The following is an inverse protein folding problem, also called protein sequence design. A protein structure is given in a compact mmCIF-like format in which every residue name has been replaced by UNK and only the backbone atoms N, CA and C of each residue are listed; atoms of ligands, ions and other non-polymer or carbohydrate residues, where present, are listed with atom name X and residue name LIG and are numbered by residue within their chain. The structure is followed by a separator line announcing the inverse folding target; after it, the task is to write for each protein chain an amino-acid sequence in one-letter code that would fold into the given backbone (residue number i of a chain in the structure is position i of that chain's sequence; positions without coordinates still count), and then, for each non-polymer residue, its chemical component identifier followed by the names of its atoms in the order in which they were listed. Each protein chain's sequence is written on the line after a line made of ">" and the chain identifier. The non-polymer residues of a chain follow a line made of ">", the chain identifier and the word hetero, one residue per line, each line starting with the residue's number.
data_IF_860158821470
#
_entry.id   IF_860158821470
#
_cell.length_a   1.000
_cell.length_b   1.000
_cell.length_c   1.000
_cell.angle_alpha   90.00
_cell.angle_beta   90.00
_cell.angle_gamma   90.00
#
_symmetry.space_group_name_H-M   'P 1'
#
loop_
_entity.id
_entity.type
_entity.pdbx_description
1 polymer ?
#
# COMPACT_ATOMS: atom_id res chain seq x y z
N UNK A 1 26.26 -43.81 -4.09
CA UNK A 1 26.77 -42.26 -3.94
C UNK A 1 25.57 -42.24 -2.98
N UNK A 2 25.79 -41.47 -2.06
CA UNK A 2 24.55 -40.89 -0.64
C UNK A 2 25.23 -39.87 -0.22
N UNK A 3 25.11 -39.02 -0.28
CA UNK A 3 25.67 -37.19 0.33
C UNK A 3 24.77 -37.34 1.64
N UNK A 4 25.49 -37.60 2.37
CA UNK A 4 25.09 -37.10 4.21
C UNK A 4 24.70 -36.00 4.27
N UNK A 5 23.44 -35.60 4.92
CA UNK A 5 23.23 -33.92 5.47
C UNK A 5 23.69 -34.09 6.88
N UNK A 6 24.89 -32.91 6.95
CA UNK A 6 25.17 -32.60 8.31
C UNK A 6 24.05 -31.72 9.34
N UNK A 7 23.40 -32.62 10.16
CA UNK A 7 22.74 -31.57 10.99
C UNK A 7 23.64 -30.73 12.14
N UNK A 8 23.46 -29.63 12.27
CA UNK A 8 24.79 -28.35 12.91
C UNK A 8 23.90 -27.60 13.20
N UNK A 9 22.91 -27.22 14.05
CA UNK A 9 22.12 -26.39 15.67
C UNK A 9 21.21 -27.21 16.48
N UNK A 10 21.78 -28.20 17.44
CA UNK A 10 21.22 -28.65 18.83
C UNK A 10 22.16 -28.30 19.78
N UNK A 11 22.40 -27.02 19.78
CA UNK A 11 22.41 -26.73 21.45
C UNK A 11 23.02 -25.38 21.29
N UNK A 12 22.17 -24.52 22.00
CA UNK A 12 22.73 -23.28 23.16
C UNK A 12 21.24 -22.65 23.12
N UNK A 13 20.43 -23.79 24.07
CA UNK A 13 19.13 -23.62 24.86
C UNK A 13 19.71 -24.07 26.20
N UNK A 14 20.92 -23.67 26.92
CA UNK A 14 20.88 -23.77 28.18
C UNK A 14 19.98 -22.83 29.01
N UNK A 15 19.75 -23.96 29.93
CA UNK A 15 18.55 -23.70 31.17
C UNK A 15 19.53 -23.25 32.03
N UNK A 16 19.20 -21.65 32.47
CA UNK A 16 19.74 -21.78 34.01
C UNK A 16 18.85 -21.25 34.95
N UNK A 17 17.92 -22.29 35.27
CA UNK A 17 17.00 -21.99 36.57
C UNK A 17 17.99 -21.18 37.69
N UNK A 18 17.70 -20.09 38.19
CA UNK A 18 18.07 -19.10 39.53
C UNK A 18 16.16 -18.81 39.52
N UNK A 19 15.95 -19.45 40.90
CA UNK A 19 14.63 -19.40 41.66
C UNK A 19 15.21 -17.47 42.40
N UNK A 20 14.57 -17.07 41.92
CA UNK A 20 13.98 -15.64 43.15
C UNK A 20 12.94 -14.71 42.57
N UNK A 21 11.92 -14.70 43.40
CA UNK A 21 10.78 -14.21 43.37
C UNK A 21 9.76 -14.08 42.35
N UNK A 22 8.77 -14.13 42.44
CA UNK A 22 7.47 -13.90 41.36
C UNK A 22 7.07 -12.68 40.66
N UNK A 23 7.05 -12.21 39.87
CA UNK A 23 6.41 -10.98 38.84
C UNK A 23 5.19 -11.51 38.65
N UNK A 24 3.79 -12.39 38.86
CA UNK A 24 2.92 -12.07 38.49
C UNK A 24 3.53 -12.29 36.69
N UNK A 25 2.32 -13.48 35.91
CA UNK A 25 2.68 -13.60 34.81
C UNK A 25 1.99 -11.84 34.04
N UNK A 26 2.67 -11.20 33.22
CA UNK A 26 2.02 -10.26 32.54
C UNK A 26 1.37 -11.24 31.41
N UNK A 27 0.17 -10.74 31.27
CA UNK A 27 -0.41 -11.43 30.57
C UNK A 27 -0.50 -10.46 29.32
N UNK A 28 0.98 -11.07 28.33
CA UNK A 28 1.21 -10.12 27.26
C UNK A 28 0.03 -10.46 26.48
N UNK A 29 -1.00 -9.11 26.35
CA UNK A 29 -1.80 -8.93 25.55
C UNK A 29 -1.28 -8.40 24.02
N UNK A 30 -1.33 -10.00 23.17
CA UNK A 30 -0.46 -9.87 22.23
C UNK A 30 -1.38 -9.22 21.22
N UNK A 31 -2.91 -9.09 21.05
CA UNK A 31 -4.00 -8.15 20.74
C UNK A 31 -3.51 -6.55 20.60
N UNK A 32 -3.38 -6.01 21.74
CA UNK A 32 -2.54 -5.10 22.26
C UNK A 32 -1.00 -4.52 21.87
N UNK A 33 -0.13 -5.34 21.80
CA UNK A 33 0.83 -4.97 21.05
C UNK A 33 0.97 -5.15 19.64
N UNK A 34 0.00 -6.15 19.05
CA UNK A 34 -0.40 -6.16 17.75
C UNK A 34 -1.17 -4.75 17.46
N UNK A 35 -1.81 -4.12 18.01
CA UNK A 35 -2.49 -2.93 17.96
C UNK A 35 -1.54 -1.47 18.07
N UNK A 36 -0.34 -1.84 19.40
CA UNK A 36 0.71 -0.83 18.99
C UNK A 36 1.53 -0.60 18.13
N UNK A 37 1.90 -2.39 17.44
CA UNK A 37 2.52 -2.25 16.06
C UNK A 37 2.28 -1.58 14.76
N UNK A 38 0.55 -0.81 14.62
CA UNK A 38 -0.08 -0.75 13.77
C UNK A 38 -0.04 0.98 14.46
N UNK A 39 -0.28 1.02 15.25
CA UNK A 39 -0.69 2.99 16.18
C UNK A 39 1.04 3.48 15.29
N UNK A 40 1.60 3.62 14.73
CA UNK A 40 2.68 4.26 14.45
C UNK A 40 2.71 5.59 14.58
N UNK A 41 3.31 6.77 14.28
CA UNK A 41 3.59 7.90 14.28
C UNK A 41 2.14 8.46 13.01
N UNK A 42 2.83 7.92 11.96
CA UNK A 42 1.80 8.25 10.37
C UNK A 42 0.68 7.90 11.16
N UNK A 43 0.17 6.70 11.86
CA UNK A 43 -1.22 5.87 12.09
C UNK A 43 -2.11 7.51 12.89
N UNK A 44 -0.98 7.74 14.05
CA UNK A 44 -1.90 8.82 15.20
C UNK A 44 -2.19 9.99 14.47
N UNK A 45 -0.82 10.62 13.41
CA UNK A 45 -1.00 11.33 12.32
C UNK A 45 -2.51 11.49 11.39
N UNK A 46 -2.33 10.67 11.24
CA UNK A 46 -3.85 10.42 10.09
C UNK A 46 -5.28 10.20 10.79
N UNK A 47 -5.10 9.61 11.99
CA UNK A 47 -6.48 9.60 13.01
C UNK A 47 -6.83 10.75 13.48
N UNK A 48 -5.43 11.93 13.95
CA UNK A 48 -5.77 13.66 14.37
C UNK A 48 -6.48 13.84 13.20
N UNK A 49 -6.70 13.86 11.97
CA UNK A 49 -6.64 14.73 10.82
C UNK A 49 -8.60 14.04 10.76
N UNK A 50 -8.35 12.70 10.75
CA UNK A 50 -9.55 12.52 10.55
C UNK A 50 -11.06 13.14 11.54
N UNK A 51 -10.11 12.60 12.91
CA UNK A 51 -11.14 13.59 14.18
C UNK A 51 -11.25 15.09 14.17
N UNK A 52 -9.94 15.78 13.50
CA UNK A 52 -10.79 17.24 13.33
C UNK A 52 -11.68 17.32 12.61
N UNK A 53 -11.71 16.42 10.96
CA UNK A 53 -13.21 16.46 10.01
C UNK A 53 -14.29 16.12 10.97
N UNK A 54 -14.18 15.56 11.94
CA UNK A 54 -15.60 14.60 12.62
C UNK A 54 -16.34 15.33 13.23
N UNK A 55 -16.19 16.62 13.75
CA UNK A 55 -16.13 17.48 14.79
C UNK A 55 -17.93 17.73 15.16
N UNK A 56 -18.89 17.28 14.08
CA UNK A 56 -20.32 17.23 13.53
C UNK A 56 -20.88 16.21 13.90
N UNK A 57 -20.69 14.88 14.66
CA UNK A 57 -21.64 13.70 13.65
C UNK A 57 -21.85 13.30 15.38
N UNK A 58 -21.12 13.08 16.17
CA UNK A 58 -20.74 12.02 17.20
C UNK A 58 -21.96 11.22 17.82
N UNK A 59 -22.98 11.46 17.44
CA UNK A 59 -24.42 11.21 18.25
C UNK A 59 -25.30 9.71 17.76
N UNK A 60 -24.62 8.96 17.17
CA UNK A 60 -25.85 8.09 16.34
C UNK A 60 -25.94 6.77 16.10
N UNK A 61 -24.11 6.32 16.33
CA UNK A 61 -24.08 4.67 15.45
C UNK A 61 -23.11 3.85 16.98
N UNK A 62 -24.15 3.57 17.61
CA UNK A 62 -23.66 2.48 19.01
C UNK A 62 -23.32 1.04 18.47
N UNK A 63 -22.21 0.93 18.07
CA UNK A 63 -21.50 -0.39 17.86
C UNK A 63 -22.38 -1.46 18.38
N UNK A 64 -22.65 -2.68 17.42
CA UNK A 64 -23.32 -3.91 17.76
C UNK A 64 -22.56 -4.84 17.38
N UNK A 65 -21.22 -5.74 18.56
CA UNK A 65 -20.66 -7.01 18.59
C UNK A 65 -19.48 -7.10 17.65
N UNK A 66 -18.38 -6.66 18.04
CA UNK A 66 -17.25 -8.04 17.40
C UNK A 66 -16.19 -6.76 18.14
N UNK A 67 -15.07 -7.39 19.09
CA UNK A 67 -13.74 -6.52 19.54
C UNK A 67 -12.72 -6.53 18.83
N UNK A 68 -12.85 -6.10 17.61
CA UNK A 68 -11.91 -5.63 16.42
C UNK A 68 -12.49 -4.07 15.60
N UNK A 69 -13.65 -4.01 15.61
CA UNK A 69 -14.03 -3.07 14.54
C UNK A 69 -14.84 -2.07 15.56
N UNK A 70 -15.04 -2.37 17.04
CA UNK A 70 -15.29 -1.35 17.93
C UNK A 70 -14.97 0.17 17.64
N UNK A 71 -13.59 0.78 16.50
CA UNK A 71 -12.80 1.73 16.40
C UNK A 71 -13.56 2.58 15.62
N UNK A 72 -14.66 3.07 16.51
CA UNK A 72 -15.07 4.65 16.18
C UNK A 72 -16.03 4.70 15.13
N UNK A 73 -16.89 5.18 14.55
CA UNK A 73 -18.08 5.21 13.46
C UNK A 73 -17.47 6.66 12.40
N UNK A 74 -16.48 7.19 12.84
CA UNK A 74 -16.02 8.38 12.22
C UNK A 74 -15.01 8.22 11.07
N UNK A 75 -15.64 6.89 10.57
CA UNK A 75 -14.16 6.57 9.37
C UNK A 75 -14.89 6.64 7.91
N UNK A 76 -16.06 6.36 7.36
CA UNK A 76 -17.11 6.16 6.76
C UNK A 76 -17.23 7.56 5.92
N UNK A 77 -16.29 8.55 6.06
CA UNK A 77 -17.04 10.02 5.18
C UNK A 77 -15.82 10.57 4.56
N UNK A 78 -14.56 10.53 4.40
CA UNK A 78 -13.57 11.48 4.13
C UNK A 78 -12.64 11.27 3.55
N UNK A 79 -12.64 9.90 2.63
CA UNK A 79 -11.32 9.31 1.87
C UNK A 79 -11.02 10.61 0.67
N UNK A 80 -11.39 11.59 0.39
CA UNK A 80 -11.32 12.82 -0.60
C UNK A 80 -10.53 14.02 0.14
N UNK A 81 -10.58 14.07 1.18
CA UNK A 81 -9.79 14.70 2.14
C UNK A 81 -8.61 13.78 2.88
N UNK A 82 -8.55 13.07 2.73
CA UNK A 82 -7.40 12.06 3.52
C UNK A 82 -6.00 12.10 2.62
N UNK A 83 -6.01 12.30 1.39
CA UNK A 83 -4.71 12.46 0.45
C UNK A 83 -3.80 13.46 0.59
N UNK A 84 -2.89 12.87 2.02
CA UNK A 84 -1.54 13.78 1.94
C UNK A 84 -0.20 13.12 1.71
N UNK A 85 0.37 14.40 0.78
CA UNK A 85 -0.42 15.34 0.10
C UNK A 85 -0.85 15.47 -0.66
N UNK A 86 -1.94 16.44 -0.62
CA UNK A 86 -3.29 16.97 -1.73
C UNK A 86 -2.79 17.02 -2.87
N UNK A 87 -3.39 16.99 -3.93
CA UNK A 87 -3.08 16.82 -5.47
C UNK A 87 -2.51 18.17 -5.81
N UNK A 88 -3.34 19.17 -5.17
CA UNK A 88 -2.88 20.65 -5.71
C UNK A 88 -1.55 21.22 -5.18
N UNK A 89 -1.50 20.66 -3.73
CA UNK A 89 -0.35 20.87 -2.93
C UNK A 89 1.04 20.18 -3.77
N UNK A 90 0.89 18.93 -4.40
CA UNK A 90 1.89 18.47 -5.45
C UNK A 90 1.73 18.88 -6.36
N UNK A 91 1.15 19.47 -7.07
CA UNK A 91 1.16 20.00 -8.57
C UNK A 91 2.07 21.41 -7.92
N UNK A 92 1.78 22.08 -7.08
CA UNK A 92 2.41 23.22 -7.06
C UNK A 92 3.77 22.92 -6.55
N UNK A 93 4.41 22.41 -5.73
CA UNK A 93 5.33 21.21 -5.22
C UNK A 93 6.54 20.87 -6.65
N UNK A 94 5.41 20.26 -7.77
CA UNK A 94 6.62 20.06 -8.89
C UNK A 94 6.38 20.91 -10.19
N UNK A 95 5.64 22.05 -9.88
CA UNK A 95 5.65 23.14 -11.04
C UNK A 95 7.15 24.05 -10.02
N UNK A 96 7.44 23.94 -8.79
CA UNK A 96 8.77 24.95 -8.43
C UNK A 96 9.99 24.13 -8.64
N UNK A 97 9.98 22.65 -8.67
CA UNK A 97 10.96 21.46 -9.02
C UNK A 97 11.58 21.58 -9.99
N UNK A 98 12.47 22.03 -10.29
CA UNK A 98 13.84 22.49 -11.17
C UNK A 98 14.56 20.38 -11.54
N UNK A 99 13.78 19.56 -12.31
CA UNK A 99 14.38 18.25 -12.55
C UNK A 99 14.18 18.26 -14.29
N UNK A 100 14.41 17.16 -14.85
CA UNK A 100 14.73 16.57 -15.87
C UNK A 100 13.22 16.14 -16.31
N UNK A 101 12.38 16.41 -17.38
CA UNK A 101 11.24 16.57 -17.84
C UNK A 101 10.83 15.47 -17.93
N UNK A 102 11.37 13.70 -18.25
CA UNK A 102 10.83 12.65 -18.20
C UNK A 102 11.04 12.37 -16.60
N UNK A 103 11.82 12.84 -15.67
CA UNK A 103 11.66 12.45 -13.95
C UNK A 103 10.38 13.13 -13.92
N UNK A 104 10.12 14.53 -13.73
CA UNK A 104 9.11 14.94 -13.47
C UNK A 104 7.82 14.46 -13.69
N UNK A 105 7.82 13.79 -15.51
CA UNK A 105 6.91 13.11 -16.11
C UNK A 105 6.01 11.85 -15.36
N UNK A 106 7.23 11.95 -14.70
CA UNK A 106 7.13 10.06 -13.67
C UNK A 106 6.85 10.25 -12.53
N UNK A 107 7.19 10.98 -11.95
CA UNK A 107 6.83 12.08 -10.77
C UNK A 107 5.36 12.23 -10.91
N UNK A 108 4.79 13.01 -11.55
CA UNK A 108 3.55 13.45 -12.11
C UNK A 108 2.74 12.65 -11.96
N UNK A 109 2.98 11.28 -12.91
CA UNK A 109 2.49 10.28 -13.06
C UNK A 109 2.02 9.36 -11.90
N UNK A 110 3.14 9.34 -10.64
CA UNK A 110 2.78 8.66 -9.65
C UNK A 110 2.04 9.35 -8.98
N UNK A 111 2.00 10.74 -8.67
CA UNK A 111 0.95 11.38 -7.92
C UNK A 111 -0.47 11.16 -8.41
N UNK A 112 -0.58 10.98 -9.75
CA UNK A 112 -1.80 10.76 -10.29
C UNK A 112 -2.59 9.31 -9.88
N UNK A 113 -1.70 8.42 -10.26
CA UNK A 113 -2.09 6.91 -9.56
C UNK A 113 -1.82 6.74 -8.31
N UNK A 114 -1.25 7.71 -7.50
CA UNK A 114 -1.93 7.25 -5.95
C UNK A 114 -2.88 7.94 -5.93
N UNK A 115 -3.37 9.08 -6.39
CA UNK A 115 -4.82 9.74 -5.93
C UNK A 115 -5.98 9.25 -6.98
N UNK A 116 -5.44 8.53 -8.21
CA UNK A 116 -6.88 7.24 -8.33
C UNK A 116 -6.78 6.45 -7.50
N UNK A 117 -5.89 5.69 -7.09
CA UNK A 117 -5.88 4.73 -6.21
C UNK A 117 -6.84 4.98 -4.58
N UNK A 118 -6.38 6.14 -4.22
CA UNK A 118 -7.38 6.94 -3.13
C UNK A 118 -8.45 6.98 -3.17
N UNK A 119 -9.08 7.45 -4.28
CA UNK A 119 -10.19 7.78 -5.11
C UNK A 119 -11.23 6.74 -5.07
N UNK A 120 -10.80 5.52 -5.46
CA UNK A 120 -10.68 4.32 -5.99
C UNK A 120 -11.20 3.33 -3.95
N UNK A 121 -10.35 4.00 -3.10
CA UNK A 121 -10.60 3.24 -2.06
C UNK A 121 -11.76 3.12 -1.72
N UNK A 122 -12.00 5.23 -1.67
CA UNK A 122 -13.19 5.70 -1.25
C UNK A 122 -14.40 5.70 -1.74
N UNK A 123 -14.36 4.90 -3.13
CA UNK A 123 -15.67 4.43 -3.71
C UNK A 123 -16.26 2.96 -3.16
N UNK A 124 -14.75 1.90 -2.49
CA UNK A 124 -15.34 0.94 -2.01
C UNK A 124 -15.86 1.26 -0.49
N UNK A 125 -15.61 2.30 0.09
CA UNK A 125 -16.08 2.65 1.38
C UNK A 125 -17.73 2.80 1.47
N UNK A 126 -17.65 3.72 -0.13
CA UNK A 126 -19.16 3.87 0.15
C UNK A 126 -19.81 3.31 -0.48
N UNK A 127 -19.50 1.98 -0.71
CA UNK A 127 -20.03 0.66 -1.58
C UNK A 127 -19.92 -0.54 -0.13
N UNK A 128 -18.97 -0.17 1.07
CA UNK A 128 -18.87 -0.94 1.86
C UNK A 128 -20.69 -0.20 3.38
N UNK A 129 -20.62 0.93 2.83
CA UNK A 129 -21.22 1.89 3.54
C UNK A 129 -22.75 1.52 3.11
N UNK A 130 -23.34 1.43 1.93
CA UNK A 130 -24.02 1.57 1.27
C UNK A 130 -24.81 -0.27 1.99
N UNK A 131 -24.00 -1.23 1.60
CA UNK A 131 -23.82 -2.72 1.58
C UNK A 131 -24.62 -2.51 3.32
N UNK A 132 -24.02 -2.10 4.32
CA UNK A 132 -24.46 -2.09 5.56
C UNK A 132 -25.71 -1.59 5.99
N UNK A 133 -26.15 -0.60 5.23
CA UNK A 133 -26.98 0.40 5.38
C UNK A 133 -28.15 -0.67 4.80
N UNK A 134 -28.40 -1.33 3.79
CA UNK A 134 -29.14 -1.92 3.12
C UNK A 134 -29.62 -3.17 4.58
N UNK A 135 -28.62 -3.80 4.54
CA UNK A 135 -28.02 -5.34 5.40
C UNK A 135 -28.67 -4.71 7.04
N UNK A 136 -28.72 -3.80 7.54
CA UNK A 136 -29.32 -2.87 8.82
C UNK A 136 -30.95 -3.27 8.24
N UNK A 137 -31.54 -2.25 6.74
CA UNK A 137 -32.54 -2.41 6.51
C UNK A 137 -33.19 -4.03 6.29
N UNK A 138 -32.73 -4.80 6.10
CA UNK A 138 -32.87 -6.14 6.26
C UNK A 138 -33.99 -6.37 7.36
N UNK A 139 -33.39 -6.41 8.60
CA UNK A 139 -33.23 -6.66 9.98
C UNK A 139 -32.57 -8.29 10.00
N UNK A 140 -32.70 -8.76 11.63
CA UNK A 140 -31.81 -10.23 11.79
C UNK A 140 -33.47 -11.08 10.61
N UNK A 141 -33.47 -11.82 9.77
CA UNK A 141 -34.02 -12.02 9.28
C UNK A 141 -34.80 -13.71 10.14
N UNK A 142 -33.91 -13.65 11.13
CA UNK A 142 -34.08 -15.25 12.18
C UNK A 142 -34.12 -13.96 13.79
N UNK A 143 -34.81 -12.92 13.72
CA UNK A 143 -34.77 -12.44 15.04
C UNK A 143 -36.60 -12.94 15.45
N UNK A 144 -36.88 -13.89 16.00
CA UNK A 144 -38.24 -14.50 16.59
C UNK A 144 -38.56 -13.47 17.70
N UNK A 145 -39.75 -12.45 17.57
CA UNK A 145 -40.10 -11.76 19.20
C UNK A 145 -40.63 -12.57 19.87
N UNK A 146 -40.04 -13.42 20.95
CA UNK A 146 -40.09 -14.28 22.30
C UNK A 146 -40.17 -15.89 21.76
N UNK A 147 -40.09 -16.80 22.30
CA UNK A 147 -40.23 -18.00 22.95
C UNK A 147 -40.56 -18.99 22.04
N UNK A 148 -40.10 -19.46 21.06
CA UNK A 148 -40.46 -20.39 20.58
C UNK A 148 -38.64 -21.25 19.55
N UNK A 149 -38.26 -22.42 20.44
CA UNK A 149 -37.26 -23.12 19.84
C UNK A 149 -38.01 -23.13 18.25
N UNK A 150 -36.50 -22.69 17.59
CA UNK A 150 -36.66 -23.28 16.06
C UNK A 150 -36.81 -21.94 14.68
N UNK A 151 -36.33 -21.91 14.06
CA UNK A 151 -36.26 -20.72 12.99
C UNK A 151 -38.13 -20.88 12.35
N UNK A 152 -38.70 -20.07 12.12
CA UNK A 152 -40.24 -19.74 11.66
C UNK A 152 -39.82 -20.51 10.35
N UNK A 153 -39.81 -21.58 10.27
CA UNK A 153 -39.88 -21.82 8.30
C UNK A 153 -40.87 -21.14 7.48
N UNK A 154 -42.09 -20.99 7.93
CA UNK A 154 -43.22 -20.00 7.30
C UNK A 154 -42.94 -18.84 6.87
N UNK A 155 -41.85 -18.08 7.47
CA UNK A 155 -41.02 -16.79 6.62
C UNK A 155 -40.16 -16.91 5.95
N UNK A 156 -38.92 -17.95 5.36
CA UNK A 156 -38.33 -18.08 5.00
C UNK A 156 -38.52 -17.79 3.49
N UNK A 157 -39.77 -17.59 2.93
CA UNK A 157 -39.99 -17.30 1.57
C UNK A 157 -39.82 -15.96 1.34
N UNK A 158 -40.16 -15.11 2.49
CA UNK A 158 -39.85 -13.73 2.79
C UNK A 158 -38.54 -13.51 2.67
N UNK A 159 -37.93 -13.65 3.62
CA UNK A 159 -36.79 -14.11 3.92
C UNK A 159 -36.01 -14.21 2.85
N UNK A 160 -35.74 -15.27 1.83
CA UNK A 160 -35.29 -15.32 0.69
C UNK A 160 -35.30 -13.81 -0.53
N UNK A 161 -36.55 -14.04 -0.30
CA UNK A 161 -36.79 -12.96 -1.54
C UNK A 161 -36.55 -11.57 -1.21
N UNK A 162 -35.88 -11.32 -0.02
CA UNK A 162 -35.69 -9.68 0.53
C UNK A 162 -33.79 -10.15 0.33
N UNK A 163 -33.27 -11.13 0.44
CA UNK A 163 -32.21 -11.63 0.19
C UNK A 163 -31.95 -11.82 -0.99
N UNK A 164 -32.62 -12.13 -1.98
CA UNK A 164 -32.18 -11.91 -2.99
C UNK A 164 -32.18 -10.51 -3.67
N UNK A 165 -33.56 -9.90 -3.15
CA UNK A 165 -32.60 -8.13 -3.58
C UNK A 165 -32.09 -7.36 -2.98
N UNK A 166 -31.62 -7.94 -1.63
CA UNK A 166 -29.96 -7.70 -1.42
C UNK A 166 -28.92 -7.77 -2.14
N UNK A 167 -28.55 -9.30 -2.52
CA UNK A 167 -28.04 -9.55 -4.00
C UNK A 167 -27.48 -8.86 -5.20
N UNK A 168 -28.96 -8.76 -5.28
CA UNK A 168 -29.10 -8.22 -7.08
C UNK A 168 -28.29 -6.49 -6.91
N UNK A 169 -28.27 -5.78 -5.77
CA UNK A 169 -27.34 -4.77 -5.58
C UNK A 169 -25.95 -4.80 -5.10
N UNK A 170 -25.82 -6.43 -5.35
CA UNK A 170 -23.98 -6.05 -5.01
C UNK A 170 -23.10 -5.26 -5.93
N UNK A 171 -22.26 -4.68 -5.21
CA UNK A 171 -21.61 -3.48 -6.08
C UNK A 171 -20.08 -4.16 -5.94
N UNK A 172 -19.73 -5.17 -5.54
CA UNK A 172 -18.31 -6.26 -5.66
C UNK A 172 -18.23 -7.49 -6.73
N UNK A 173 -20.08 -7.03 -8.12
CA UNK A 173 -19.62 -8.21 -8.97
C UNK A 173 -18.76 -7.29 -10.45
N UNK A 174 -18.25 -8.52 -10.64
CA UNK A 174 -17.01 -8.48 -11.71
C UNK A 174 -17.80 -7.03 -12.45
N UNK A 175 -18.77 -7.49 -13.69
CA UNK A 175 -19.87 -6.18 -14.21
C UNK A 175 -19.79 -4.90 -13.39
N UNK A 176 -19.63 -4.43 -12.49
CA UNK A 176 -19.78 -3.37 -11.72
C UNK A 176 -18.61 -2.07 -12.16
N UNK A 177 -19.20 -0.94 -12.15
CA UNK A 177 -18.34 0.38 -12.94
C UNK A 177 -17.16 0.16 -11.71
N UNK A 178 -17.55 -0.09 -10.00
CA UNK A 178 -16.21 -0.20 -9.80
C UNK A 178 -15.28 -0.99 -9.95
N UNK A 179 -15.32 -2.21 -10.52
CA UNK A 179 -14.56 -3.22 -10.49
C UNK A 179 -13.39 -3.27 -12.19
N UNK A 180 -14.41 -2.33 -12.65
CA UNK A 180 -13.73 -1.67 -13.95
C UNK A 180 -12.83 -0.64 -13.80
N UNK A 181 -12.67 0.30 -12.73
CA UNK A 181 -11.60 0.88 -12.73
C UNK A 181 -11.14 0.71 -11.60
N UNK A 182 -11.06 -0.16 -10.71
CA UNK A 182 -10.57 -1.04 -9.94
C UNK A 182 -9.64 -1.78 -10.90
N UNK A 183 -9.46 -2.45 -11.84
CA UNK A 183 -8.81 -2.87 -12.84
C UNK A 183 -7.91 -2.17 -13.35
N UNK A 184 -8.44 -0.86 -13.88
CA UNK A 184 -7.70 0.38 -14.94
C UNK A 184 -6.74 1.26 -13.80
N UNK A 185 -6.95 0.76 -12.25
CA UNK A 185 -5.53 1.79 -11.50
C UNK A 185 -4.91 0.73 -11.37
N UNK A 186 -5.30 -0.53 -10.94
CA UNK A 186 -4.11 -1.68 -10.72
C UNK A 186 -3.06 -1.50 -11.72
N UNK A 187 -4.30 -1.60 -13.34
CA UNK A 187 -2.46 -2.02 -14.49
C UNK A 187 -2.09 -0.33 -14.54
N UNK A 188 -2.72 0.45 -14.72
CA UNK A 188 -1.86 1.91 -14.54
C UNK A 188 -0.65 1.86 -13.42
N UNK A 189 -1.38 1.50 -12.13
CA UNK A 189 0.37 1.47 -11.24
C UNK A 189 1.47 0.03 -11.58
N UNK A 190 0.51 -0.90 -12.35
CA UNK A 190 1.89 -1.68 -12.44
C UNK A 190 2.63 -1.30 -13.89
N UNK A 191 2.29 -0.81 -15.08
CA UNK A 191 2.52 0.00 -16.36
C UNK A 191 3.64 0.99 -15.01
N UNK A 192 2.94 1.92 -14.56
CA UNK A 192 3.90 3.06 -13.67
C UNK A 192 5.14 2.29 -13.04
N UNK A 193 5.29 1.51 -12.75
CA UNK A 193 6.32 0.98 -11.75
C UNK A 193 7.24 0.11 -12.33
N UNK A 194 7.26 -0.34 -13.74
CA UNK A 194 8.03 -0.62 -14.52
C UNK A 194 8.45 0.42 -14.89
N UNK A 195 7.96 1.61 -15.72
CA UNK A 195 8.45 2.47 -16.24
C UNK A 195 9.53 3.52 -15.18
N UNK A 196 9.21 3.15 -13.64
CA UNK A 196 9.87 4.02 -12.60
C UNK A 196 10.44 3.50 -12.26
N UNK A 197 10.93 1.59 -12.01
CA UNK A 197 12.14 0.83 -12.03
C UNK A 197 12.96 0.99 -13.61
N UNK A 198 12.40 1.05 -14.72
CA UNK A 198 13.01 1.44 -15.97
C UNK A 198 14.43 2.31 -15.91
N UNK A 199 13.71 3.32 -15.39
CA UNK A 199 13.83 4.88 -15.82
C UNK A 199 14.91 4.87 -14.24
N UNK A 200 14.56 4.30 -13.21
CA UNK A 200 16.19 4.28 -12.04
C UNK A 200 17.14 3.87 -12.13
N UNK A 201 17.08 2.48 -12.96
CA UNK A 201 18.17 1.38 -13.45
C UNK A 201 18.60 2.14 -14.49
N UNK A 202 18.32 2.71 -15.41
CA UNK A 202 18.85 3.84 -16.33
C UNK A 202 19.64 4.92 -15.59
N UNK A 203 19.09 5.17 -14.60
CA UNK A 203 19.83 6.81 -14.19
C UNK A 203 20.92 5.98 -13.29
N UNK A 204 20.99 4.77 -12.31
CA UNK A 204 21.84 3.99 -11.81
C UNK A 204 23.67 3.39 -12.35
N UNK A 205 22.63 3.35 -13.90
CA UNK A 205 23.61 2.42 -15.35
C UNK A 205 24.63 3.45 -15.41
N UNK A 206 24.37 4.85 -15.34
CA UNK A 206 24.76 6.44 -15.59
C UNK A 206 25.96 6.98 -14.80
N UNK A 207 25.21 6.93 -13.51
CA UNK A 207 25.61 7.15 -12.19
C UNK A 207 27.58 6.36 -12.50
N UNK A 208 27.17 4.87 -12.46
CA UNK A 208 28.09 4.16 -12.37
C UNK A 208 29.67 3.90 -13.57
N UNK A 209 28.75 4.71 -14.39
CA UNK A 209 29.68 4.67 -15.70
C UNK A 209 30.64 5.73 -15.29
N UNK A 210 29.94 6.86 -14.70
CA UNK A 210 30.51 8.08 -14.72
C UNK A 210 31.66 8.11 -13.45
N UNK A 211 31.25 7.02 -12.37
CA UNK A 211 32.51 6.25 -12.01
C UNK A 211 33.72 5.58 -12.15
N UNK A 212 33.50 5.34 -13.01
CA UNK A 212 34.34 4.72 -13.81
C UNK A 212 34.92 4.78 -14.73
N UNK A 213 34.28 6.08 -15.30
CA UNK A 213 35.49 7.23 -16.16
C UNK A 213 35.88 8.03 -15.07
N UNK A 214 35.77 8.50 -13.91
CA UNK A 214 36.16 8.94 -13.60
C UNK A 214 37.67 8.61 -13.01
N UNK A 215 37.33 7.45 -12.56
CA UNK A 215 38.36 6.50 -12.35
C UNK A 215 39.80 6.31 -12.97
N UNK A 216 39.22 6.07 -14.11
CA UNK A 216 40.03 5.69 -15.54
C UNK A 216 41.11 6.82 -15.83
N UNK A 217 40.61 7.91 -15.70
CA UNK A 217 40.88 9.36 -16.16
C UNK A 217 41.95 9.63 -15.45
N UNK A 218 41.61 9.27 -13.49
CA UNK A 218 42.40 9.17 -12.69
C UNK A 218 43.79 8.38 -13.04
N UNK A 219 43.84 7.57 -13.30
CA UNK A 219 44.41 6.16 -13.60
C UNK A 219 45.50 6.76 -14.83
N UNK A 220 44.71 7.71 -16.26
CA UNK A 220 45.54 8.04 -17.42
C UNK A 220 46.46 8.96 -16.66
N UNK A 221 45.54 10.08 -15.99
CA UNK A 221 46.34 11.46 -15.63
C UNK A 221 47.75 11.10 -14.50
N UNK A 222 47.58 10.10 -13.81
CA UNK A 222 49.20 9.52 -13.06
C UNK A 222 49.93 9.04 -13.95
N UNK A 223 49.53 7.78 -14.73
CA UNK A 223 50.39 7.53 -15.98
C UNK A 223 51.02 8.65 -16.80
N UNK A 224 50.47 9.71 -17.09
CA UNK A 224 50.95 10.78 -18.03
C UNK A 224 51.56 11.48 -17.54
N UNK A 225 51.80 11.62 -15.89
CA UNK A 225 52.54 12.42 -14.75
C UNK A 225 53.75 11.61 -14.86
N UNK A 226 53.52 10.32 -14.53
CA UNK A 226 54.82 9.55 -14.57
C UNK A 226 55.54 9.27 -15.61
N UNK A 227 55.10 8.92 -16.77
CA UNK A 227 55.58 8.81 -18.22
C UNK A 227 56.48 10.43 -18.49
N UNK A 228 55.99 11.77 -18.23
CA UNK A 228 56.46 12.94 -18.17
C UNK A 228 57.52 12.98 -17.49
N UNK A 229 57.57 12.83 -15.84
CA UNK A 229 58.93 13.03 -14.99
C UNK A 229 60.17 12.07 -15.84
N UNK A 230 59.40 10.77 -16.19
CA UNK A 230 60.77 9.99 -16.69
C UNK A 230 61.27 10.80 -18.09
N UNK A 231 60.41 11.31 -19.18
CA UNK A 231 60.66 12.10 -20.09
C UNK A 231 61.80 13.16 -20.03
N UNK A 232 61.35 14.11 -19.02
CA UNK A 232 61.88 15.23 -18.41
C UNK A 232 63.37 14.84 -17.55
N UNK A 233 63.17 13.85 -16.89
CA UNK A 233 64.81 13.26 -16.08
C UNK A 233 65.45 13.04 -17.47
N UNK A 234 64.81 12.31 -18.01
CA UNK A 234 66.08 11.93 -18.92
C UNK A 234 66.44 12.67 -20.03
N UNK A 235 65.46 14.08 -20.42
CA UNK A 235 65.70 15.07 -21.84
C UNK A 235 65.83 15.83 -20.86
N UNK A 236 66.90 16.70 -20.28
CA UNK A 236 67.19 17.83 -19.60
C UNK A 236 67.44 19.22 -20.87
N UNK A 237 67.14 18.67 -22.33
CA UNK A 237 67.50 19.45 -23.57
C UNK A 237 66.60 19.53 -24.35
N UNK A 238 65.21 19.70 -24.87
CA UNK A 238 64.75 19.96 -25.95
C UNK A 238 63.04 20.20 -25.84
N UNK A 239 63.01 21.21 -26.15
CA UNK A 239 61.24 21.86 -26.29
C UNK A 239 60.55 21.46 -26.41
N UNK A 240 59.35 21.44 -26.11
CA UNK A 240 57.77 21.74 -26.69
C UNK A 240 57.40 21.16 -28.13
N UNK A 241 56.16 21.12 -27.41
CA UNK A 241 54.62 21.00 -28.78
C UNK A 241 54.69 19.91 -29.24
N UNK A 242 52.81 19.24 -28.73
CA UNK A 242 51.89 19.07 -29.56
C UNK A 242 51.07 19.29 -28.46
N UNK A 243 49.49 19.70 -28.36
CA UNK A 243 48.57 19.60 -27.80
C UNK A 243 47.79 18.81 -28.22
N UNK A 244 47.24 17.63 -27.89
CA UNK A 244 46.17 16.84 -28.82
C UNK A 244 44.50 17.52 -28.06
N UNK A 245 44.21 18.14 -28.99
CA UNK A 245 43.05 18.27 -29.19
C UNK A 245 42.02 17.78 -28.40
N UNK A 246 41.93 17.70 -27.59
CA UNK A 246 40.71 16.94 -26.45
C UNK A 246 39.42 17.40 -27.00
N UNK A 247 38.84 16.34 -28.09
CA UNK A 247 37.25 16.35 -28.52
C UNK A 247 36.48 16.97 -27.23
N UNK A 248 35.54 17.73 -27.40
CA UNK A 248 34.67 18.23 -26.18
C UNK A 248 33.52 17.46 -26.92
N UNK A 249 33.41 16.29 -26.37
CA UNK A 249 32.34 15.59 -26.59
C UNK A 249 30.83 16.15 -25.62
N UNK A 250 30.13 17.33 -26.19
CA UNK A 250 29.26 17.43 -25.47
C UNK A 250 28.12 16.95 -24.59
N UNK A 251 29.37 16.19 -23.88
CA UNK A 251 28.56 15.32 -22.62
C UNK A 251 27.69 16.24 -22.06
N UNK A 252 26.37 16.18 -22.27
CA UNK A 252 25.45 16.95 -20.71
C UNK A 252 25.92 16.58 -19.74
N UNK A 253 26.34 17.95 -19.30
CA UNK A 253 27.47 18.18 -18.21
C UNK A 253 26.28 17.94 -16.67
N UNK A 254 25.48 16.87 -17.02
CA UNK A 254 24.72 16.17 -15.27
C UNK A 254 25.82 15.72 -14.45
N UNK A 255 25.67 16.47 -13.48
CA UNK A 255 26.75 15.98 -12.42
C UNK A 255 25.89 14.86 -11.75
N UNK A 256 26.74 13.89 -11.04
CA UNK A 256 26.86 12.48 -10.63
C UNK A 256 25.93 13.00 -9.19
N UNK A 257 25.72 13.48 -8.68
CA UNK A 257 24.86 14.57 -7.72
C UNK A 257 23.06 14.51 -8.09
N UNK A 258 23.29 15.26 -9.16
CA UNK A 258 21.97 15.24 -9.61
C UNK A 258 21.23 14.19 -10.29
N UNK A 259 21.86 13.06 -10.69
CA UNK A 259 21.98 11.27 -11.09
C UNK A 259 21.57 10.52 -10.06
N UNK A 260 22.56 10.82 -8.63
CA UNK A 260 21.82 10.41 -7.54
C UNK A 260 20.64 10.75 -6.78
N UNK A 261 19.90 11.85 -7.30
CA UNK A 261 18.91 12.18 -6.50
C UNK A 261 17.64 11.87 -7.31
N UNK A 262 17.44 12.08 -8.77
CA UNK A 262 17.33 11.67 -9.40
C UNK A 262 16.79 9.71 -9.26
N UNK A 263 17.88 9.06 -9.16
CA UNK A 263 17.61 7.67 -8.56
C UNK A 263 17.01 7.42 -7.27
N UNK A 264 17.56 8.09 -6.21
CA UNK A 264 16.67 8.23 -4.77
C UNK A 264 14.73 8.54 -5.38
N UNK A 265 14.51 9.62 -5.92
CA UNK A 265 13.24 10.28 -5.92
C UNK A 265 12.67 8.94 -6.70
N UNK A 266 13.58 8.48 -8.14
CA UNK A 266 12.57 7.57 -8.73
C UNK A 266 12.46 6.51 -7.34
N UNK A 267 13.41 5.62 -6.60
CA UNK A 267 13.34 4.29 -6.08
C UNK A 267 12.38 4.72 -4.91
N UNK A 268 12.26 5.52 -4.31
CA UNK A 268 11.17 6.40 -3.54
C UNK A 268 9.49 5.72 -4.18
N UNK A 269 9.74 6.38 -5.48
CA UNK A 269 8.55 6.39 -6.16
C UNK A 269 8.07 4.95 -6.21
N UNK A 270 9.04 4.08 -6.68
CA UNK A 270 8.83 2.67 -7.16
C UNK A 270 8.70 2.14 -6.15
N UNK A 271 8.68 1.97 -5.26
CA UNK A 271 9.17 1.48 -3.88
C UNK A 271 7.65 1.92 -3.18
N UNK A 272 7.31 2.85 -3.41
CA UNK A 272 5.62 3.05 -3.42
C UNK A 272 4.56 2.75 -3.95
N UNK A 273 4.56 2.34 -5.18
CA UNK A 273 3.97 1.78 -6.36
C UNK A 273 3.75 0.42 -6.02
N UNK A 274 5.10 -0.09 -5.46
CA UNK A 274 5.06 -1.34 -5.40
C UNK A 274 4.17 -1.84 -4.24
N UNK A 275 4.09 -1.06 -3.23
CA UNK A 275 3.80 -1.41 -1.68
C UNK A 275 1.80 -1.02 -2.49
N UNK A 276 1.47 -0.39 -2.88
CA UNK A 276 0.71 0.18 -3.81
C UNK A 276 -0.42 -1.44 -4.23
N UNK A 277 0.58 -1.71 -4.82
CA UNK A 277 0.01 -2.57 -5.81
C UNK A 277 -0.33 -3.82 -4.96
N UNK A 278 0.35 -3.91 -4.11
CA UNK A 278 0.08 -5.09 -2.85
C UNK A 278 -0.87 -5.20 -2.21
N UNK A 279 -1.15 -3.66 -1.89
CA UNK A 279 -2.49 -3.27 -1.26
C UNK A 279 -3.87 -4.13 -1.69
N UNK A 280 -3.79 -2.95 -3.48
CA UNK A 280 -4.52 -3.23 -4.24
C UNK A 280 -4.90 -4.64 -4.69
N UNK A 281 -3.67 -6.06 -4.47
CA UNK A 281 -3.74 -7.09 -4.35
C UNK A 281 -4.92 -7.67 -3.65
N UNK A 282 -4.30 -7.39 -2.24
CA UNK A 282 -5.24 -7.53 -1.36
C UNK A 282 -6.54 -7.28 -1.16
N UNK A 283 -6.51 -6.01 -1.42
CA UNK A 283 -8.08 -5.55 -1.37
C UNK A 283 -9.09 -6.61 -2.68
N UNK A 284 -8.59 -6.46 -3.46
CA UNK A 284 -9.22 -7.34 -4.62
C UNK A 284 -9.16 -8.62 -4.63
N UNK A 285 -8.61 -8.98 -3.36
CA UNK A 285 -9.46 -10.45 -2.87
C UNK A 285 -10.12 -10.60 -2.41
N UNK A 286 -10.46 -9.56 -1.05
CA UNK A 286 -11.28 -9.95 -0.01
C UNK A 286 -12.66 -8.64 -0.86
N UNK A 287 -12.66 -8.25 -2.24
CA UNK A 287 -13.80 -7.86 -2.79
C UNK A 287 -14.42 -9.10 -3.40
N UNK A 288 -13.38 -10.07 -4.02
CA UNK A 288 -13.82 -11.02 -4.57
C UNK A 288 -14.27 -11.88 -3.48
N UNK A 289 -13.93 -12.19 -2.48
CA UNK A 289 -14.60 -13.18 -1.01
C UNK A 289 -16.48 -12.59 -1.13
N UNK A 290 -16.33 -11.72 -1.03
CA UNK A 290 -17.38 -10.77 -0.47
C UNK A 290 -18.65 -10.67 -1.69
N UNK A 291 -17.41 -10.86 -3.21
CA UNK A 291 -19.08 -11.36 -4.05
C UNK A 291 -19.52 -12.62 -4.23
N UNK A 292 -18.67 -13.81 -3.77
CA UNK A 292 -18.17 -14.65 -3.85
C UNK A 292 -19.59 -15.28 -2.61
N UNK A 293 -19.44 -14.92 -1.61
CA UNK A 293 -20.84 -14.94 -0.90
C UNK A 293 -22.12 -14.49 -1.29
N UNK A 294 -21.79 -13.74 -1.89
CA UNK A 294 -23.38 -12.78 -2.62
C UNK A 294 -23.73 -14.38 -3.45
N UNK A 295 -23.17 -14.56 -4.19
CA UNK A 295 -23.32 -15.39 -4.83
C UNK A 295 -23.29 -17.20 -4.69
N UNK A 296 -22.80 -17.31 -3.83
CA UNK A 296 -23.42 -18.40 -3.09
C UNK A 296 -24.48 -18.32 -2.58
N UNK A 297 -25.30 -17.30 -1.33
CA UNK A 297 -26.53 -17.15 -1.47
C UNK A 297 -27.62 -17.42 -2.02
N UNK A 298 -26.64 -16.61 -3.48
CA UNK A 298 -27.86 -17.07 -4.06
C UNK A 298 -28.19 -18.47 -5.06
N UNK A 299 -27.10 -19.12 -5.25
CA UNK A 299 -27.30 -20.72 -5.36
C UNK A 299 -28.17 -21.54 -4.59
N UNK A 300 -28.21 -20.76 -3.34
CA UNK A 300 -28.41 -21.41 -2.38
C UNK A 300 -30.11 -21.45 -2.35
N UNK A 301 -30.78 -19.99 -3.25
CA UNK A 301 -31.84 -19.87 -2.81
C UNK A 301 -32.57 -20.24 -4.23
N UNK A 302 -31.61 -20.36 -5.44
CA UNK A 302 -31.49 -20.86 -6.37
C UNK A 302 -32.59 -22.57 -5.99
N UNK A 303 -31.16 -23.49 -5.31
CA UNK A 303 -31.36 -24.63 -4.89
C UNK A 303 -32.71 -24.93 -4.15
N UNK A 304 -33.08 -24.19 -3.50
CA UNK A 304 -34.01 -23.97 -2.71
C UNK A 304 -35.69 -24.29 -3.39
N UNK A 305 -35.40 -22.76 -4.25
CA UNK A 305 -36.92 -22.54 -5.09
C UNK A 305 -36.86 -24.22 -5.88
N UNK A 306 -35.98 -25.06 -6.82
CA UNK A 306 -36.09 -26.14 -7.50
C UNK A 306 -36.60 -27.54 -6.37
N UNK A 307 -36.25 -27.28 -5.47
CA UNK A 307 -36.61 -28.52 -4.79
C UNK A 307 -38.37 -28.52 -4.58
N UNK A 308 -38.82 -29.59 -4.93
CA UNK A 308 -41.12 -29.63 -4.69
C UNK A 308 -41.22 -30.43 -3.35
N UNK A 309 -40.52 -31.53 -3.08
CA UNK A 309 -40.38 -32.43 -2.15
C UNK A 309 -39.89 -32.66 -0.78
N UNK A 310 -38.87 -32.00 -0.77
CA UNK A 310 -37.99 -32.45 0.44
C UNK A 310 -37.87 -30.82 1.20
N UNK A 311 -38.92 -29.89 0.85
CA UNK A 311 -38.63 -28.87 1.68
C UNK A 311 -38.56 -28.39 2.72
N UNK A 312 -38.98 -29.05 4.09
CA UNK A 312 -38.87 -29.28 5.03
C UNK A 312 -37.12 -28.90 5.70
N UNK A 313 -36.80 -30.14 5.29
CA UNK A 313 -35.12 -30.33 5.47
C UNK A 313 -34.23 -29.48 4.79
N UNK A 314 -34.86 -29.63 4.04
CA UNK A 314 -33.93 -28.22 2.89
C UNK A 314 -34.18 -26.50 3.34
N UNK A 315 -35.17 -26.44 3.77
CA UNK A 315 -35.92 -25.10 4.32
C UNK A 315 -34.65 -24.76 6.00
N UNK A 316 -34.56 -25.61 6.82
CA UNK A 316 -33.70 -25.79 7.71
C UNK A 316 -32.51 -25.52 7.47
N UNK A 317 -31.44 -25.86 6.46
CA UNK A 317 -30.04 -26.02 6.01
C UNK A 317 -29.89 -25.15 5.65
N UNK A 318 -31.06 -24.35 4.63
CA UNK A 318 -31.05 -23.20 3.99
C UNK A 318 -30.91 -21.86 4.82
N UNK A 319 -32.27 -22.06 6.12
CA UNK A 319 -31.91 -21.21 6.94
C UNK A 319 -30.99 -21.07 7.47
N UNK A 320 -29.91 -22.34 8.25
CA UNK A 320 -28.98 -22.22 8.74
C UNK A 320 -27.54 -21.73 8.20
N UNK A 321 -27.53 -22.05 6.67
CA UNK A 321 -26.52 -21.42 5.94
C UNK A 321 -26.20 -20.22 5.53
N UNK A 322 -27.77 -19.82 5.42
CA UNK A 322 -27.66 -18.41 5.03
C UNK A 322 -27.32 -17.12 6.74
N UNK A 323 -28.36 -17.84 8.25
CA UNK A 323 -27.25 -17.40 8.95
C UNK A 323 -25.90 -17.21 9.26
N UNK A 324 -25.14 -18.25 8.78
CA UNK A 324 -23.70 -18.52 8.73
C UNK A 324 -23.50 -17.68 7.38
N UNK A 325 -23.58 -17.34 6.24
CA UNK A 325 -22.96 -16.68 5.45
C UNK A 325 -23.61 -15.25 5.70
N UNK A 326 -24.54 -15.19 6.22
CA UNK A 326 -24.80 -13.38 6.97
C UNK A 326 -23.97 -12.81 8.01
N UNK A 327 -23.16 -13.68 8.95
CA UNK A 327 -22.62 -13.17 9.92
C UNK A 327 -20.86 -13.38 8.92
N UNK A 328 -20.94 -13.99 8.53
CA UNK A 328 -19.35 -14.59 7.27
C UNK A 328 -19.04 -13.01 6.61
N UNK A 329 -20.21 -12.24 5.80
CA UNK A 329 -20.18 -11.17 5.15
C UNK A 329 -20.43 -10.38 5.93
N UNK A 330 -20.20 -10.05 6.63
CA UNK A 330 -20.39 -8.76 7.67
C UNK A 330 -18.99 -8.72 8.16
N UNK A 331 -18.63 -9.79 8.80
CA UNK A 331 -16.82 -9.82 9.46
C UNK A 331 -16.18 -9.58 8.62
N UNK A 332 -16.13 -10.38 6.72
CA UNK A 332 -15.44 -9.43 5.44
C UNK A 332 -15.76 -8.18 5.03
N UNK A 333 -17.03 -7.71 5.65
CA UNK A 333 -17.02 -6.34 4.92
C UNK A 333 -15.94 -5.33 6.49
N UNK A 334 -15.72 -5.56 7.75
CA UNK A 334 -15.30 -5.01 8.29
C UNK A 334 -13.91 -5.38 7.75
N UNK A 335 -13.33 -6.65 7.89
CA UNK A 335 -12.07 -6.87 7.02
C UNK A 335 -11.38 -5.92 5.48
N UNK A 336 -12.47 -5.99 4.90
CA UNK A 336 -12.25 -5.17 3.68
C UNK A 336 -12.20 -3.89 3.73
N UNK A 337 -13.06 -3.48 5.11
CA UNK A 337 -12.78 -1.70 5.32
C UNK A 337 -11.75 -1.30 6.14
N UNK A 338 -11.25 -2.40 7.19
CA UNK A 338 -10.15 -2.04 7.72
C UNK A 338 -8.50 -2.51 6.35
N UNK A 339 -8.51 -2.90 5.71
CA UNK A 339 -7.50 -2.82 4.23
C UNK A 339 -7.55 -1.64 3.73
N UNK A 340 -8.58 -1.14 3.24
CA UNK A 340 -8.85 0.12 2.81
C UNK A 340 -8.16 1.08 3.76
N UNK A 341 -8.40 0.96 5.01
CA UNK A 341 -7.78 2.47 5.79
C UNK A 341 -6.41 2.14 5.55
N UNK A 342 -5.89 0.99 5.51
CA UNK A 342 -4.15 0.72 5.76
C UNK A 342 -3.95 1.46 4.29
N UNK A 343 -4.15 0.68 3.60
CA UNK A 343 -4.05 1.46 2.14
C UNK A 343 -4.14 2.93 1.91
N UNK A 344 -5.25 3.60 2.48
CA UNK A 344 -4.72 4.97 2.83
C UNK A 344 -3.76 5.28 3.32
N UNK A 345 -3.77 5.11 4.40
CA UNK A 345 -1.95 5.30 5.50
C UNK A 345 -0.61 4.62 4.63
N UNK A 346 -0.67 4.21 3.67
CA UNK A 346 0.25 3.55 3.37
C UNK A 346 0.46 4.40 1.81
N UNK A 347 -0.88 4.88 1.35
CA UNK A 347 -0.46 6.03 0.41
C UNK A 347 -0.12 7.30 0.72
N UNK A 348 -0.43 7.48 2.01
CA UNK A 348 0.23 9.02 2.56
C UNK A 348 1.61 9.20 2.74
N UNK A 349 2.06 7.99 3.48
CA UNK A 349 2.92 7.55 4.07
C UNK A 349 4.42 7.85 3.08
N UNK A 350 3.79 6.90 1.63
CA UNK A 350 4.36 6.72 0.24
C UNK A 350 4.81 8.42 -0.17
N UNK A 351 3.63 8.97 -0.61
CA UNK A 351 3.61 10.43 -1.23
C UNK A 351 4.67 11.14 -0.68
N UNK A 352 4.57 11.34 1.06
CA UNK A 352 5.28 12.17 1.53
C UNK A 352 6.83 11.61 1.80
N UNK A 353 7.08 10.37 1.56
CA UNK A 353 8.42 10.38 1.39
C UNK A 353 8.94 10.39 0.33
N UNK A 354 7.95 10.86 -0.80
CA UNK A 354 8.62 10.66 -2.59
C UNK A 354 8.82 12.51 -2.65
N UNK A 355 7.70 13.23 -1.98
CA UNK A 355 7.93 15.09 -1.57
C UNK A 355 9.27 15.09 -0.56
N UNK A 356 9.26 14.48 0.23
CA UNK A 356 10.58 14.25 1.26
C UNK A 356 11.70 14.48 0.68
N UNK A 357 11.78 13.26 -0.74
CA UNK A 357 12.96 13.09 -1.89
C UNK A 357 13.16 14.20 -2.77
N UNK A 358 11.78 14.96 -2.86
CA UNK A 358 12.20 15.73 -4.25
C UNK A 358 12.25 17.31 -3.51
N UNK A 359 11.98 17.34 -1.95
CA UNK A 359 12.69 19.06 -1.34
C UNK A 359 14.30 18.71 -0.85
N UNK A 360 14.71 17.53 -0.15
CA UNK A 360 15.78 17.35 0.22
C UNK A 360 16.93 17.78 -0.82
N UNK A 361 16.11 17.47 -2.62
CA UNK A 361 16.72 17.56 -3.38
C UNK A 361 16.91 19.02 -3.79
N UNK A 362 16.04 19.99 -2.98
CA UNK A 362 16.33 21.46 -3.21
C UNK A 362 17.65 22.67 -2.35
N UNK A 363 18.13 22.13 -1.15
CA UNK A 363 19.02 22.56 -0.25
C UNK A 363 20.59 22.26 -0.88
N UNK A 364 20.98 23.68 -1.21
CA UNK A 364 22.59 23.55 -1.75
C UNK A 364 23.07 23.07 -0.70
N UNK A 365 24.30 22.23 -0.01
CA UNK A 365 24.61 21.74 0.75
C UNK A 365 26.14 23.26 1.27
N UNK A 366 25.74 24.56 1.79
CA UNK A 366 26.81 25.33 2.13
C UNK A 366 27.44 24.58 3.14
N UNK A 367 28.99 24.44 2.28
CA UNK A 367 30.43 24.44 2.54
C UNK A 367 30.41 24.64 4.11
N UNK A 368 30.78 23.52 4.61
CA UNK A 368 31.50 23.40 6.08
C UNK A 368 33.07 23.88 5.34
N UNK A 369 33.25 25.13 6.01
CA UNK A 369 34.97 25.78 5.67
C UNK A 369 35.11 25.20 7.54
N UNK A 370 36.49 24.65 7.20
CA UNK A 370 37.26 24.45 8.55
C UNK A 370 37.81 25.61 9.36
N UNK A 371 37.37 25.92 10.24
CA UNK A 371 37.73 27.66 10.61
C UNK A 371 39.73 27.09 10.87
N UNK A 372 40.45 28.00 10.41
CA UNK A 372 41.76 28.34 10.85
C UNK A 372 42.37 28.16 11.96
N UNK A 373 42.85 27.85 12.75
CA UNK A 373 43.80 27.28 14.12
C UNK A 373 43.90 29.20 14.82
#
# INVERSE_FOLDING_TARGET
>A
MKIKFHAKIKKLFGHNVIQTEDPNPQNLDLREEYANAFRTESYNDFWTHVLALNKGDLMTHRSLGSSTAARLPSYRLFAEHLLDPDQSTVTRILGLTRTHPKILSLLSNYFSNTSDASHLCGLLLKDIDHMRKKHKSLGDPFESPQNRSGPDIRRLPVVLARVTLFSKSNPFCLSAPSMSRFQAVQNSCSNLLKQLESRRDKTQTKIRQFKKLKCGSAVLLVAVTASLLIVIAAHAFVMLVAAPGVLTASLELISIEKLARWSAQLDAAAKGTYILIRDLDTISRLVARLNNELEHVEALIQMWVERKDDRLQASEEVAYQLKKNNQSFIEQLDELEEHLYLCFMTINRARNLVIKEILNSGAPTLNSTPLPK
#
